data_IF_434450845082
#
_entry.id   IF_434450845082
#
_cell.length_a   1.000
_cell.length_b   1.000
_cell.length_c   1.000
_cell.angle_alpha   90.00
_cell.angle_beta   90.00
_cell.angle_gamma   90.00
#
_symmetry.space_group_name_H-M   'P 1'
#
loop_
_entity.id
_entity.type
_entity.pdbx_description
1 polymer ?
#
# COMPACT_ATOMS: atom_id res chain seq x y z
N UNK A 1 15.34 13.47 -6.36
CA UNK A 1 15.28 12.58 -5.10
C UNK A 1 15.92 12.38 -3.55
N UNK A 2 15.54 13.15 -2.55
CA UNK A 2 16.27 12.90 -1.63
C UNK A 2 16.55 11.70 -0.43
N UNK A 3 17.15 11.95 0.43
CA UNK A 3 17.76 10.70 1.27
C UNK A 3 16.66 10.00 2.30
N UNK A 4 15.89 11.09 2.24
CA UNK A 4 14.31 10.55 2.76
C UNK A 4 13.61 9.64 1.86
N UNK A 5 13.48 10.06 0.12
CA UNK A 5 12.75 9.37 -0.45
C UNK A 5 13.14 8.06 -0.81
N UNK A 6 14.13 8.22 -0.79
CA UNK A 6 15.32 6.84 -1.08
C UNK A 6 14.42 5.75 0.28
N UNK A 7 14.79 6.53 1.08
CA UNK A 7 14.78 5.04 2.52
C UNK A 7 13.41 4.71 2.64
N UNK A 8 11.89 5.73 1.98
CA UNK A 8 10.72 5.69 1.97
C UNK A 8 10.59 4.36 1.19
N UNK A 9 10.71 5.08 -0.06
CA UNK A 9 10.66 3.78 -1.31
C UNK A 9 11.53 2.28 -0.71
N UNK A 10 12.56 2.28 0.29
CA UNK A 10 12.97 1.18 0.42
C UNK A 10 11.81 0.55 1.40
N UNK A 11 11.09 1.08 2.52
CA UNK A 11 10.25 0.78 3.48
C UNK A 11 8.67 0.18 2.61
N UNK A 12 8.36 1.13 2.26
CA UNK A 12 7.52 0.43 0.95
C UNK A 12 7.91 -0.55 0.29
N UNK A 13 8.77 -1.15 -0.31
CA UNK A 13 9.27 -1.81 -1.34
C UNK A 13 9.18 -3.75 -0.27
N UNK A 14 9.77 -2.99 0.93
CA UNK A 14 10.00 -4.14 1.97
C UNK A 14 8.87 -4.60 2.65
N UNK A 15 7.82 -3.54 2.94
CA UNK A 15 6.58 -3.65 3.25
C UNK A 15 5.63 -4.23 2.35
N UNK A 16 5.73 -4.07 1.04
CA UNK A 16 4.89 -5.23 -0.15
C UNK A 16 5.77 -6.71 -0.26
N UNK A 17 7.27 -6.48 -0.18
CA UNK A 17 7.39 -7.85 -0.18
C UNK A 17 7.03 -8.72 0.71
N UNK A 18 6.70 -8.42 1.98
CA UNK A 18 7.01 -8.95 3.31
C UNK A 18 5.48 -9.36 3.00
N UNK A 19 4.18 -8.58 2.62
CA UNK A 19 2.50 -8.80 2.03
C UNK A 19 2.53 -9.73 0.82
N UNK A 20 3.75 -9.72 -0.12
CA UNK A 20 3.68 -11.17 -0.97
C UNK A 20 4.04 -12.40 -0.49
N UNK A 21 4.48 -12.32 0.64
CA UNK A 21 4.52 -13.03 1.41
C UNK A 21 4.22 -13.59 2.58
N UNK A 22 2.67 -13.34 2.46
CA UNK A 22 2.10 -13.08 4.04
C UNK A 22 2.74 -13.49 5.53
N UNK A 23 2.67 -13.21 6.43
CA UNK A 23 2.77 -14.34 7.80
C UNK A 23 1.84 -14.72 7.65
N UNK A 24 1.42 -16.20 8.19
CA UNK A 24 0.48 -16.86 8.73
C UNK A 24 -0.11 -16.10 9.98
N UNK A 25 0.24 -15.45 10.84
CA UNK A 25 -0.56 -14.88 11.91
C UNK A 25 -1.19 -14.18 11.63
N UNK A 26 -2.80 -13.81 11.95
CA UNK A 26 -3.77 -12.80 11.51
C UNK A 26 -3.42 -11.52 12.58
N UNK A 27 -2.75 -11.27 13.49
CA UNK A 27 -2.24 -10.38 13.83
C UNK A 27 -0.85 -9.71 13.39
N UNK A 28 -0.05 -10.14 12.90
CA UNK A 28 1.20 -9.71 12.56
C UNK A 28 0.36 -9.43 11.08
N UNK A 29 -0.22 -10.44 10.24
CA UNK A 29 -1.15 -9.87 9.11
C UNK A 29 -1.70 -8.62 9.14
N UNK A 30 -2.68 -8.09 9.62
CA UNK A 30 -3.21 -7.15 10.18
C UNK A 30 -2.16 -6.07 10.69
N UNK A 31 -1.31 -6.11 11.51
CA UNK A 31 -0.02 -4.81 11.68
C UNK A 31 0.72 -4.67 10.17
N UNK A 32 1.13 -5.71 9.44
CA UNK A 32 1.29 -5.81 8.26
C UNK A 32 0.63 -4.69 7.49
N UNK A 33 -0.43 -4.98 7.12
CA UNK A 33 -1.42 -4.30 6.24
C UNK A 33 -1.79 -2.46 6.95
N UNK A 34 -1.92 -2.81 8.03
CA UNK A 34 -1.79 -1.29 8.74
C UNK A 34 -0.33 -0.53 8.36
N UNK A 35 0.49 -0.78 8.39
CA UNK A 35 1.88 -0.38 7.99
C UNK A 35 2.26 -0.10 6.55
N UNK A 36 1.45 -1.13 6.09
CA UNK A 36 1.42 -0.75 4.52
C UNK A 36 0.37 0.60 4.06
N UNK A 37 -1.21 0.64 4.46
CA UNK A 37 -1.34 1.62 4.46
C UNK A 37 -0.93 3.14 5.02
N UNK A 38 -0.85 2.93 6.50
CA UNK A 38 0.15 4.02 6.59
C UNK A 38 1.27 4.85 5.65
N UNK A 39 1.97 3.71 4.66
CA UNK A 39 2.89 4.08 3.93
C UNK A 39 2.17 4.38 3.03
N UNK A 40 1.07 3.91 1.99
CA UNK A 40 0.45 4.56 1.07
C UNK A 40 0.11 5.72 1.09
N UNK A 41 -0.65 6.22 2.75
CA UNK A 41 -0.83 7.51 2.58
C UNK A 41 -0.32 9.07 2.43
N UNK A 42 0.87 8.03 2.95
CA UNK A 42 2.39 9.31 2.68
C UNK A 42 2.74 9.53 1.39
N UNK A 43 2.20 8.57 0.35
CA UNK A 43 2.76 8.65 -1.56
C UNK A 43 1.65 9.78 -2.02
N UNK A 44 2.59 10.86 -2.89
CA UNK A 44 1.85 11.90 -3.30
C UNK A 44 0.85 11.32 -4.53
N UNK A 45 0.16 12.09 -5.54
CA UNK A 45 -0.38 11.61 -7.15
C UNK A 45 0.54 12.03 -7.93
N UNK A 46 0.61 10.99 -8.75
CA UNK A 46 1.53 10.49 -9.72
C UNK A 46 3.01 10.54 -9.44
N UNK A 47 2.95 9.31 -8.47
CA UNK A 47 4.40 9.29 -7.65
C UNK A 47 5.34 8.86 -9.22
N UNK A 48 6.46 9.23 -9.15
CA UNK A 48 7.89 8.91 -9.23
C UNK A 48 7.90 7.31 -9.89
N UNK A 49 8.71 7.08 -10.84
CA UNK A 49 9.02 5.64 -11.59
C UNK A 49 9.83 4.96 -10.74
N UNK A 50 10.48 5.28 -10.00
CA UNK A 50 11.02 4.63 -8.79
C UNK A 50 10.16 4.09 -7.87
N UNK A 51 9.60 5.09 -7.47
CA UNK A 51 7.86 5.44 -6.28
C UNK A 51 7.42 3.61 -6.56
N UNK A 52 6.23 4.06 -7.95
CA UNK A 52 5.52 3.30 -8.23
C UNK A 52 6.61 1.63 -8.27
N UNK A 53 7.42 1.46 -8.86
CA UNK A 53 8.00 0.07 -8.67
C UNK A 53 8.52 -0.29 -7.13
N UNK A 54 8.61 0.36 -6.28
CA UNK A 54 8.56 0.02 -5.20
C UNK A 54 6.99 0.01 -4.81
N UNK A 55 5.87 0.17 -5.35
CA UNK A 55 4.62 -0.18 -4.77
C UNK A 55 4.12 -1.05 -5.19
N UNK A 56 4.63 -1.82 -6.61
CA UNK A 56 3.63 -3.26 -7.08
C UNK A 56 3.60 -4.02 -6.37
N UNK A 57 4.77 -4.55 -4.98
CA UNK A 57 4.87 -5.43 -4.66
C UNK A 57 3.10 -5.30 -3.76
N UNK A 58 3.37 -4.24 -2.80
CA UNK A 58 2.12 -4.11 -2.68
C UNK A 58 0.65 -4.13 -2.86
N UNK A 59 0.55 -3.61 -4.43
CA UNK A 59 -0.40 -3.59 -4.94
C UNK A 59 -0.64 -5.01 -5.22
N UNK A 60 0.44 -5.77 -6.10
CA UNK A 60 0.17 -6.73 -6.70
C UNK A 60 -1.48 -8.02 -5.31
N UNK A 61 -0.53 -7.62 -4.37
CA UNK A 61 -1.25 -8.85 -3.58
C UNK A 61 -2.51 -7.78 -2.67
N UNK A 62 -2.38 -7.02 -2.60
CA UNK A 62 -3.66 -6.31 -2.47
C UNK A 62 -4.61 -6.09 -2.87
N UNK A 63 -4.31 -6.19 -4.60
CA UNK A 63 -5.78 -6.45 -5.67
C UNK A 63 -5.96 -8.20 -5.62
N UNK A 64 -5.24 -9.09 -4.86
CA UNK A 64 -5.51 -10.48 -5.44
C UNK A 64 -6.40 -10.43 -3.61
N UNK A 65 -7.48 -11.65 -4.24
CA UNK A 65 -8.70 -11.95 -3.52
C UNK A 65 -8.24 -13.23 -2.29
N UNK A 66 -6.68 -13.21 -2.58
CA UNK A 66 -6.14 -13.66 -1.33
C UNK A 66 -5.98 -13.33 0.33
N UNK A 67 -5.64 -12.00 0.07
CA UNK A 67 -5.74 -11.75 1.87
C UNK A 67 -6.97 -11.71 1.90
N UNK A 68 -8.48 -11.60 1.52
CA UNK A 68 -9.98 -11.09 1.84
C UNK A 68 -10.53 -12.22 2.11
N UNK A 69 -10.28 -13.79 1.31
CA UNK A 69 -11.13 -14.73 1.50
C UNK A 69 -10.34 -15.30 3.43
N UNK A 70 -9.61 -14.95 3.89
CA UNK A 70 -9.22 -15.55 5.39
C UNK A 70 -9.66 -14.74 6.66
N UNK A 71 -10.11 -13.34 6.38
CA UNK A 71 -9.53 -12.08 7.09
C UNK A 71 -11.64 -11.85 7.68
N UNK A 72 -11.09 -11.40 9.13
CA UNK A 72 -12.13 -10.20 10.09
C UNK A 72 -12.71 -9.08 9.50
N UNK A 73 -13.33 -8.16 9.75
CA UNK A 73 -13.98 -7.44 9.48
C UNK A 73 -13.22 -6.05 9.45
N UNK A 74 -12.17 -6.23 10.39
CA UNK A 74 -11.28 -4.63 10.87
C UNK A 74 -10.04 -4.85 9.65
N UNK A 75 -10.12 -6.13 9.42
CA UNK A 75 -8.43 -6.14 8.17
C UNK A 75 -9.17 -5.80 6.69
N UNK A 76 -10.43 -6.59 6.88
CA UNK A 76 -11.61 -5.39 5.40
C UNK A 76 -11.06 -4.13 5.67
N UNK A 77 -11.60 -3.36 6.19
CA UNK A 77 -11.36 -1.97 6.51
C UNK A 77 -9.99 -1.48 6.12
N UNK A 78 -9.05 -2.41 6.73
CA UNK A 78 -7.49 -1.81 6.05
C UNK A 78 -6.90 -2.35 5.10
N UNK A 79 -7.70 -3.13 4.26
CA UNK A 79 -7.46 -3.44 2.39
C UNK A 79 -8.38 -2.36 2.14
N UNK A 80 -9.85 -2.38 2.36
CA UNK A 80 -10.29 -1.22 1.82
C UNK A 80 -9.65 0.17 1.11
N UNK A 81 -9.22 0.47 2.83
CA UNK A 81 -8.66 1.73 3.18
C UNK A 81 -7.25 1.48 1.63
N UNK A 82 -6.14 1.21 2.08
CA UNK A 82 -5.29 0.71 1.09
C UNK A 82 -5.64 0.75 -0.42
N UNK A 83 -6.24 0.44 -0.88
CA UNK A 83 -7.33 0.12 -2.37
C UNK A 83 -7.91 1.96 -2.52
N UNK A 84 -8.23 2.27 -1.33
CA UNK A 84 -8.42 4.15 -1.50
C UNK A 84 -7.70 4.59 -1.80
N UNK A 85 -6.50 4.36 -1.10
CA UNK A 85 -5.08 5.23 -1.41
C UNK A 85 -4.81 5.14 -2.45
N UNK A 86 -4.87 3.42 -3.06
CA UNK A 86 -4.16 3.57 -4.68
C UNK A 86 -5.15 3.98 -5.81
N UNK A 87 -6.15 4.41 -5.32
CA UNK A 87 -7.10 4.84 -5.94
C UNK A 87 -6.79 6.27 -6.28
N UNK A 88 -6.58 7.23 -4.93
CA UNK A 88 -6.11 8.60 -4.82
C UNK A 88 -4.76 8.93 -5.45
N UNK A 89 -3.96 7.90 -5.56
CA UNK A 89 -2.69 7.98 -6.12
C UNK A 89 -2.76 8.18 -8.24
N UNK A 90 -3.46 7.28 -8.50
CA UNK A 90 -4.32 7.05 -9.83
C UNK A 90 -4.90 7.77 -10.23
N UNK A 91 -5.53 8.53 -9.73
CA UNK A 91 -6.63 9.71 -10.29
C UNK A 91 -5.83 10.58 -10.64
N UNK A 92 -6.88 11.05 -11.57
CA UNK A 92 -6.37 12.42 -12.38
C UNK A 92 -6.73 13.78 -11.67
N UNK A 93 -5.43 14.79 -11.54
CA UNK A 93 -5.35 15.76 -11.13
C UNK A 93 -6.36 16.70 -10.71
N UNK A 94 -7.20 16.92 -9.61
CA UNK A 94 -8.15 17.60 -9.18
C UNK A 94 -9.29 18.17 -10.08
N UNK A 95 -10.07 18.05 -10.20
CA UNK A 95 -11.26 18.06 -11.66
C UNK A 95 -11.53 19.54 -11.18
N UNK A 96 -11.15 20.18 -9.22
CA UNK A 96 -11.69 21.57 -9.69
C UNK A 96 -10.47 21.87 -9.34
N UNK A 97 -10.11 23.03 -9.99
CA UNK A 97 -8.58 24.20 -9.69
C UNK A 97 -9.06 25.25 -8.55
N UNK A 98 -8.69 25.14 -7.47
CA UNK A 98 -8.54 26.38 -6.28
C UNK A 98 -8.95 27.38 -6.51
#
# INVERSE_FOLDING_TARGET
MTAFDREFEKEIKKAGNTLLNAPSSIDDLLTLVDKVENLLAYVEQEPSKSMRDALLPSMKELITNKLLQHVEMDMKVSVLSCIIEITRMTAPDALYKD
#
